data_IF_026244265205
#
_entry.id   IF_026244265205
#
_cell.length_a   1.000
_cell.length_b   1.000
_cell.length_c   1.000
_cell.angle_alpha   90.00
_cell.angle_beta   90.00
_cell.angle_gamma   90.00
#
_symmetry.space_group_name_H-M   'P 1'
#
loop_
_entity.id
_entity.type
_entity.pdbx_description
1 polymer ?
#
# COMPACT_ATOMS: atom_id res chain seq x y z
N UNK A 1 -56.96 9.27 19.73
CA UNK A 1 -57.92 8.23 20.32
C UNK A 1 -58.44 8.74 21.52
N UNK A 2 -59.41 8.56 21.74
CA UNK A 2 -60.11 8.58 23.41
C UNK A 2 -60.47 7.32 23.54
N UNK A 3 -61.27 7.06 24.69
CA UNK A 3 -62.21 6.67 24.64
C UNK A 3 -62.48 7.37 26.55
N UNK A 4 -63.57 8.23 26.69
CA UNK A 4 -64.98 7.71 26.44
C UNK A 4 -65.50 6.77 28.14
N UNK A 5 -66.69 7.71 29.04
CA UNK A 5 -67.40 7.02 29.59
C UNK A 5 -67.13 6.18 31.02
N UNK A 6 -66.94 6.49 32.23
CA UNK A 6 -68.31 5.65 33.03
C UNK A 6 -68.63 6.49 34.16
N UNK A 7 -70.03 6.98 34.31
CA UNK A 7 -71.15 7.41 35.15
C UNK A 7 -71.58 5.93 35.67
N UNK A 8 -72.18 6.26 37.25
CA UNK A 8 -73.18 5.77 38.06
C UNK A 8 -73.13 5.98 39.12
N UNK A 9 -73.71 5.97 40.12
CA UNK A 9 -75.06 6.72 40.29
C UNK A 9 -75.08 6.15 42.16
N UNK A 10 -76.35 6.80 43.05
CA UNK A 10 -76.90 6.44 44.31
C UNK A 10 -75.75 6.86 45.91
N UNK A 11 -76.12 6.95 46.69
CA UNK A 11 -78.18 7.27 47.07
C UNK A 11 -78.32 8.04 47.90
N UNK A 12 -80.17 8.35 48.19
CA UNK A 12 -80.93 9.22 49.34
C UNK A 12 -80.23 8.67 50.74
N UNK A 13 -81.36 9.91 51.45
CA UNK A 13 -81.43 9.59 52.68
C UNK A 13 -81.12 11.28 53.32
N UNK A 14 -81.73 12.32 54.26
CA UNK A 14 -83.19 12.17 54.66
C UNK A 14 -84.04 13.16 54.69
N UNK A 15 -84.94 13.72 55.09
CA UNK A 15 -86.03 14.48 55.53
C UNK A 15 -86.03 14.60 56.79
N UNK A 16 -86.30 15.89 57.55
CA UNK A 16 -86.75 15.92 58.24
C UNK A 16 -87.34 17.54 58.77
N UNK A 17 -88.55 17.35 58.55
CA UNK A 17 -89.58 18.94 58.79
C UNK A 17 -89.82 19.13 60.40
N UNK A 18 -89.54 20.43 60.24
CA UNK A 18 -89.71 20.84 61.33
C UNK A 18 -90.63 21.89 61.14
N UNK A 19 -91.91 21.94 61.87
CA UNK A 19 -93.04 22.60 61.44
C UNK A 19 -93.03 23.90 62.95
N UNK A 20 -93.10 24.94 62.99
CA UNK A 20 -93.11 25.87 63.83
C UNK A 20 -94.33 26.55 63.41
N UNK A 21 -95.39 26.21 64.26
CA UNK A 21 -97.07 27.04 64.24
C UNK A 21 -96.78 28.39 65.07
N UNK A 22 -97.43 29.45 64.64
CA UNK A 22 -97.51 30.84 65.60
C UNK A 22 -98.64 30.69 66.88
N UNK A 23 -97.81 30.55 67.92
CA UNK A 23 -98.93 30.71 69.36
C UNK A 23 -99.30 31.64 69.86
N UNK A 24 -100.43 32.01 69.37
CA UNK A 24 -101.81 32.12 69.57
C UNK A 24 -101.74 32.14 71.24
N UNK A 25 -101.27 34.02 71.74
CA UNK A 25 -101.75 34.52 73.57
C UNK A 25 -102.74 35.64 72.67
N UNK A 26 -104.36 35.23 73.34
CA UNK A 26 -104.66 34.65 74.64
C UNK A 26 -105.24 35.92 75.36
N UNK A 27 -106.08 36.68 74.42
CA UNK A 27 -107.37 37.31 75.28
C UNK A 27 -107.37 36.94 76.34
N UNK A 28 -107.67 37.72 77.86
CA UNK A 28 -107.71 36.77 78.81
C UNK A 28 -108.64 38.41 79.35
N UNK A 29 -109.74 38.65 78.65
CA UNK A 29 -110.94 39.10 79.21
C UNK A 29 -111.71 38.54 80.36
N UNK A 30 -111.74 39.25 81.56
CA UNK A 30 -112.10 38.60 82.55
C UNK A 30 -111.68 38.92 84.14
N UNK A 31 -112.69 39.96 84.15
CA UNK A 31 -114.14 40.03 85.47
C UNK A 31 -114.17 41.26 86.09
N UNK A 32 -115.59 41.49 85.53
CA UNK A 32 -116.44 42.61 86.49
C UNK A 32 -116.46 42.29 87.78
N UNK A 33 -115.96 43.06 89.22
CA UNK A 33 -116.51 42.55 90.37
C UNK A 33 -117.21 42.86 90.98
N UNK A 34 -118.75 42.54 91.55
CA UNK A 34 -119.86 43.45 91.48
C UNK A 34 -119.71 44.54 92.72
N UNK A 35 -119.69 46.08 92.28
CA UNK A 35 -119.23 46.75 93.74
C UNK A 35 -121.38 46.90 94.53
N UNK A 36 -121.55 45.63 94.28
CA UNK A 36 -123.35 45.96 94.93
C UNK A 36 -123.60 45.92 95.93
N UNK A 37 -122.83 45.06 97.39
CA UNK A 37 -122.71 45.06 98.64
C UNK A 37 -122.17 45.56 99.49
N UNK A 38 -121.60 46.46 99.48
CA UNK A 38 -121.33 47.83 100.43
C UNK A 38 -122.17 48.99 100.40
N UNK A 39 -122.79 49.19 100.10
CA UNK A 39 -123.96 50.19 99.51
C UNK A 39 -125.35 49.95 100.47
N UNK A 40 -125.40 48.87 100.68
CA UNK A 40 -126.31 48.02 101.22
C UNK A 40 -126.52 47.73 102.74
N UNK A 41 -125.30 47.18 103.42
CA UNK A 41 -124.86 47.38 104.70
C UNK A 41 -125.17 48.90 105.19
N UNK A 42 -124.20 49.48 104.59
CA UNK A 42 -124.29 51.24 105.13
C UNK A 42 -125.11 51.42 105.66
N UNK A 43 -126.49 51.14 104.32
CA UNK A 43 -128.14 51.84 104.69
C UNK A 43 -129.03 51.21 105.16
N UNK A 44 -127.86 49.78 105.68
CA UNK A 44 -128.86 49.06 107.02
C UNK A 44 -128.51 49.56 108.34
N UNK A 45 -127.54 49.71 108.50
CA UNK A 45 -126.83 49.96 109.71
C UNK A 45 -127.17 51.67 109.69
N UNK A 46 -127.04 52.83 109.12
CA UNK A 46 -127.90 53.76 109.25
C UNK A 46 -129.19 53.83 109.94
N UNK A 47 -130.14 52.99 108.93
CA UNK A 47 -131.53 52.58 109.52
C UNK A 47 -131.48 52.04 110.77
N UNK A 48 -130.50 51.19 111.15
CA UNK A 48 -130.56 50.59 112.94
C UNK A 48 -129.89 51.81 113.77
N UNK A 49 -129.40 52.98 113.42
CA UNK A 49 -129.33 53.85 114.14
C UNK A 49 -129.91 54.92 114.83
N UNK A 50 -130.84 55.00 113.26
CA UNK A 50 -132.25 56.17 113.91
C UNK A 50 -133.51 55.49 114.41
N UNK A 51 -133.04 53.74 114.36
CA UNK A 51 -134.24 53.20 115.02
C UNK A 51 -133.82 53.41 116.66
N UNK A 52 -132.36 53.18 117.01
CA UNK A 52 -131.89 53.31 118.34
C UNK A 52 -131.73 54.80 119.11
N UNK A 53 -131.66 55.81 118.08
CA UNK A 53 -131.68 57.20 118.53
C UNK A 53 -133.61 57.36 118.79
N UNK A 54 -134.61 57.19 118.08
CA UNK A 54 -135.71 56.75 118.57
C UNK A 54 -136.08 56.02 119.55
N UNK A 55 -135.49 54.49 119.95
CA UNK A 55 -135.92 54.04 121.20
C UNK A 55 -134.87 55.01 122.68
N UNK A 56 -134.03 55.40 122.38
CA UNK A 56 -133.47 56.19 123.06
C UNK A 56 -134.26 57.58 123.81
N UNK A 57 -134.76 58.48 122.52
CA UNK A 57 -135.62 59.40 122.95
C UNK A 57 -137.18 58.91 123.94
N UNK A 58 -137.72 58.03 122.86
CA UNK A 58 -138.59 57.16 123.60
C UNK A 58 -138.27 57.07 125.45
N UNK A 59 -137.18 56.49 125.51
CA UNK A 59 -136.69 55.85 127.16
C UNK A 59 -136.45 57.13 127.91
N UNK A 60 -135.87 58.43 127.47
CA UNK A 60 -135.49 59.38 127.82
C UNK A 60 -137.38 60.45 128.20
N UNK A 61 -138.32 60.57 127.18
CA UNK A 61 -139.31 60.58 127.54
C UNK A 61 -140.34 60.12 128.21
N UNK A 62 -140.17 58.04 128.55
CA UNK A 62 -140.80 57.72 129.64
C UNK A 62 -139.85 58.19 130.92
N UNK A 63 -138.31 58.51 130.73
CA UNK A 63 -138.17 59.13 132.38
C UNK A 63 -138.31 59.82 132.72
N UNK A 64 -138.93 61.44 131.93
CA UNK A 64 -139.22 62.11 132.36
C UNK A 64 -140.70 61.85 133.31
N UNK A 65 -141.55 61.20 132.26
CA UNK A 65 -143.11 60.78 132.76
C UNK A 65 -142.82 60.22 134.02
N UNK A 66 -141.83 59.08 134.75
CA UNK A 66 -141.76 58.25 134.92
C UNK A 66 -141.38 59.05 136.83
N UNK A 67 -140.30 60.48 136.43
CA UNK A 67 -140.05 61.43 137.46
C UNK A 67 -141.23 62.22 137.88
N UNK A 68 -141.91 62.79 136.49
CA UNK A 68 -142.97 64.12 136.67
C UNK A 68 -144.39 62.57 138.41
N UNK A 69 -144.07 61.36 137.84
CA UNK A 69 -145.18 60.53 138.87
C UNK A 69 -144.98 60.52 140.58
N UNK A 70 -143.03 60.63 140.45
CA UNK A 70 -142.68 60.53 141.53
C UNK A 70 -142.72 62.29 142.27
N UNK A 71 -142.88 62.69 141.88
CA UNK A 71 -143.14 64.38 142.31
C UNK A 71 -144.32 64.97 142.74
N UNK A 72 -145.15 64.59 142.86
CA UNK A 72 -146.52 64.44 143.27
C UNK A 72 -147.30 63.64 144.08
N UNK A 73 -146.68 64.10 145.17
CA UNK A 73 -147.23 63.61 146.85
C UNK A 73 -147.95 64.41 147.61
N UNK A 74 -149.18 64.37 148.14
CA UNK A 74 -150.02 65.37 148.58
C UNK A 74 -151.15 63.90 150.03
N UNK A 75 -150.69 64.37 151.39
CA UNK A 75 -150.73 63.89 152.51
C UNK A 75 -152.16 64.29 152.69
N UNK A 76 -153.06 63.32 152.07
CA UNK A 76 -154.47 63.43 152.70
C UNK A 76 -155.22 61.86 152.16
N UNK A 77 -155.06 60.61 152.58
CA UNK A 77 -156.16 59.64 152.13
C UNK A 77 -156.47 59.40 150.94
N UNK A 78 -155.62 57.77 150.53
CA UNK A 78 -155.92 56.74 149.90
C UNK A 78 -154.93 55.85 149.11
N UNK A 79 -154.00 55.62 150.03
CA UNK A 79 -153.00 54.89 149.54
C UNK A 79 -152.64 54.27 148.58
N UNK A 80 -153.63 53.25 148.46
CA UNK A 80 -153.80 52.42 147.06
C UNK A 80 -153.66 52.43 145.17
N UNK A 81 -154.01 53.38 145.20
CA UNK A 81 -154.36 54.01 143.63
C UNK A 81 -152.58 54.73 143.00
N UNK A 82 -151.69 55.21 144.12
CA UNK A 82 -150.57 55.74 143.60
C UNK A 82 -149.87 54.72 143.41
N UNK A 83 -149.65 53.84 143.93
CA UNK A 83 -148.70 52.56 143.79
C UNK A 83 -148.83 51.83 143.12
N UNK A 84 -150.16 51.85 142.43
CA UNK A 84 -150.32 50.88 140.91
C UNK A 84 -149.95 51.75 139.75
N UNK A 85 -150.18 53.19 139.85
CA UNK A 85 -149.87 53.95 138.62
C UNK A 85 -148.34 54.41 138.82
N UNK A 86 -147.37 54.05 139.81
CA UNK A 86 -146.04 54.13 139.90
C UNK A 86 -144.98 53.14 139.45
N UNK A 87 -146.08 51.45 139.28
CA UNK A 87 -145.73 50.35 139.28
C UNK A 87 -145.64 50.29 138.06
N UNK A 88 -146.44 50.84 137.07
CA UNK A 88 -146.80 51.10 135.75
C UNK A 88 -145.81 51.76 135.10
N UNK A 89 -146.01 53.43 135.55
CA UNK A 89 -144.72 54.06 134.81
C UNK A 89 -143.34 53.34 134.93
N UNK A 90 -142.98 52.58 135.75
CA UNK A 90 -141.83 51.84 136.27
C UNK A 90 -141.25 50.77 135.28
N UNK A 91 -142.54 50.24 134.99
CA UNK A 91 -142.36 48.60 133.93
C UNK A 91 -142.49 49.22 133.09
N UNK A 92 -143.17 50.71 132.71
CA UNK A 92 -142.95 50.95 131.21
C UNK A 92 -141.45 51.68 131.11
N UNK A 93 -140.74 52.28 131.75
CA UNK A 93 -139.81 52.95 131.80
C UNK A 93 -138.64 51.64 131.70
N UNK A 94 -138.84 50.56 132.07
CA UNK A 94 -137.88 49.09 132.83
C UNK A 94 -138.02 48.74 130.84
N UNK A 95 -139.03 48.51 130.60
CA UNK A 95 -139.36 48.13 128.68
C UNK A 95 -139.21 49.23 127.96
N UNK A 96 -138.92 50.48 128.31
CA UNK A 96 -138.51 51.43 127.13
C UNK A 96 -136.63 51.65 127.43
N UNK A 97 -136.26 51.09 128.22
CA UNK A 97 -134.91 51.03 128.30
C UNK A 97 -134.35 49.93 128.17
N UNK A 98 -134.91 48.78 128.04
CA UNK A 98 -134.33 47.29 127.98
C UNK A 98 -134.54 47.60 125.97
N UNK A 99 -135.32 47.99 125.71
CA UNK A 99 -136.10 48.32 124.19
C UNK A 99 -134.41 49.13 123.64
N UNK A 100 -134.17 50.07 124.54
CA UNK A 100 -133.40 50.78 124.20
C UNK A 100 -131.53 49.81 123.73
N UNK A 101 -131.59 48.94 125.29
CA UNK A 101 -130.58 48.35 125.24
C UNK A 101 -130.23 47.22 124.38
N UNK A 102 -131.43 46.76 123.98
CA UNK A 102 -131.68 45.72 122.95
C UNK A 102 -131.23 46.53 121.50
N UNK A 103 -131.88 47.75 121.15
CA UNK A 103 -131.78 47.76 120.40
C UNK A 103 -129.79 48.17 119.99
N UNK A 104 -129.54 48.78 121.13
CA UNK A 104 -127.78 49.62 121.32
C UNK A 104 -126.95 48.25 120.95
N UNK A 105 -127.34 47.01 121.65
CA UNK A 105 -126.37 46.10 121.46
C UNK A 105 -126.63 45.47 119.96
N UNK A 106 -127.74 45.42 119.16
CA UNK A 106 -127.85 45.34 118.10
C UNK A 106 -126.86 46.56 117.50
N UNK A 107 -126.88 47.33 117.52
CA UNK A 107 -125.78 48.49 116.81
C UNK A 107 -124.27 48.36 116.86
N UNK A 108 -124.34 47.66 118.26
CA UNK A 108 -122.68 47.67 118.41
C UNK A 108 -122.44 46.22 117.58
N UNK A 109 -123.12 45.49 117.73
CA UNK A 109 -122.45 44.34 116.95
C UNK A 109 -122.66 44.42 115.32
N UNK A 110 -123.69 45.33 114.88
CA UNK A 110 -123.41 45.35 113.62
C UNK A 110 -122.28 46.64 113.02
N UNK A 111 -122.11 47.08 114.08
CA UNK A 111 -120.40 48.22 113.89
C UNK A 111 -119.38 46.96 113.74
N UNK A 112 -119.67 46.56 114.92
CA UNK A 112 -118.47 45.14 114.95
C UNK A 112 -118.58 44.65 113.55
N UNK A 113 -119.19 44.36 113.26
CA UNK A 113 -119.67 43.54 111.71
C UNK A 113 -119.04 43.65 110.22
N UNK A 114 -119.37 45.34 110.61
CA UNK A 114 -119.24 46.44 109.81
C UNK A 114 -116.92 47.19 109.78
N UNK A 115 -116.87 46.72 110.49
CA UNK A 115 -115.31 46.75 111.03
C UNK A 115 -114.45 46.08 110.64
N UNK A 116 -115.05 44.28 111.19
CA UNK A 116 -114.85 43.42 110.85
C UNK A 116 -114.27 43.29 108.87
N UNK A 117 -115.48 43.27 108.46
CA UNK A 117 -115.68 43.53 106.94
C UNK A 117 -114.89 44.37 106.22
N UNK A 118 -114.61 46.08 106.98
CA UNK A 118 -113.67 46.71 106.40
C UNK A 118 -112.33 46.74 106.59
N UNK A 119 -111.86 46.11 107.72
CA UNK A 119 -110.73 45.48 108.08
C UNK A 119 -110.22 43.83 106.90
N UNK A 120 -111.67 43.24 106.73
CA UNK A 120 -111.01 42.46 105.30
C UNK A 120 -110.77 42.79 103.99
N UNK A 121 -111.59 43.51 104.49
CA UNK A 121 -111.72 44.37 102.32
C UNK A 121 -110.33 45.07 102.60
N UNK A 122 -109.59 45.61 103.31
CA UNK A 122 -108.33 46.46 104.03
C UNK A 122 -107.39 45.41 103.32
N UNK A 123 -107.42 44.20 104.04
CA UNK A 123 -106.20 43.38 104.13
C UNK A 123 -106.21 42.82 102.96
N UNK A 124 -108.06 42.23 101.76
CA UNK A 124 -107.76 42.07 100.65
C UNK A 124 -107.10 42.91 99.53
N UNK A 125 -107.23 44.25 99.99
CA UNK A 125 -106.99 45.78 98.93
C UNK A 125 -105.05 45.51 99.37
N UNK A 126 -104.36 45.50 100.40
CA UNK A 126 -103.34 45.12 100.77
C UNK A 126 -102.68 43.76 99.51
N UNK A 127 -103.39 43.14 99.98
CA UNK A 127 -102.98 41.41 98.96
C UNK A 127 -102.82 41.74 97.98
N UNK A 128 -104.23 42.46 97.19
CA UNK A 128 -104.27 42.86 95.54
C UNK A 128 -102.83 43.68 94.96
N UNK A 129 -102.63 44.40 96.24
CA UNK A 129 -101.39 46.03 95.90
C UNK A 129 -100.31 44.91 95.88
N UNK A 130 -99.73 43.79 96.67
CA UNK A 130 -98.83 42.96 96.64
C UNK A 130 -98.66 41.92 95.57
N UNK A 131 -100.08 41.69 94.92
CA UNK A 131 -99.92 40.53 93.75
C UNK A 131 -99.92 41.63 92.90
N UNK A 132 -99.82 42.75 92.59
CA UNK A 132 -99.95 43.60 91.20
C UNK A 132 -98.44 44.07 91.57
N UNK A 133 -97.65 44.27 92.39
CA UNK A 133 -96.72 45.23 92.44
C UNK A 133 -95.42 43.70 91.85
N UNK A 134 -95.84 42.30 92.88
CA UNK A 134 -95.24 40.81 92.22
C UNK A 134 -95.46 40.79 90.67
N UNK A 135 -96.74 41.08 90.02
CA UNK A 135 -97.01 40.79 88.82
C UNK A 135 -95.91 41.90 87.88
N UNK A 136 -96.20 43.53 88.04
CA UNK A 136 -95.14 44.50 87.69
C UNK A 136 -93.85 44.02 87.58
N UNK A 137 -93.59 43.21 88.88
CA UNK A 137 -91.66 43.10 89.00
C UNK A 137 -91.37 41.96 87.99
N UNK A 138 -92.81 40.57 87.91
CA UNK A 138 -92.07 39.70 87.49
C UNK A 138 -92.45 40.29 85.40
N UNK A 139 -92.73 41.20 84.82
CA UNK A 139 -93.17 41.61 83.70
C UNK A 139 -91.84 42.63 83.67
N UNK A 140 -90.90 43.00 84.51
CA UNK A 140 -89.97 44.00 84.59
C UNK A 140 -88.86 43.01 84.27
N UNK A 141 -88.81 42.32 84.76
CA UNK A 141 -88.14 40.82 84.67
C UNK A 141 -88.28 40.38 83.71
N UNK A 142 -89.09 39.95 82.93
CA UNK A 142 -89.45 39.04 81.73
C UNK A 142 -89.03 40.43 80.44
N UNK A 143 -89.26 41.63 80.40
CA UNK A 143 -88.95 42.68 79.81
C UNK A 143 -87.16 42.65 79.57
N UNK A 144 -86.50 42.46 80.63
CA UNK A 144 -84.91 42.14 80.94
C UNK A 144 -84.94 40.88 80.31
N UNK A 145 -84.94 39.96 80.81
CA UNK A 145 -84.60 38.84 79.94
C UNK A 145 -85.06 38.19 78.43
N UNK A 146 -86.00 39.27 77.77
CA UNK A 146 -85.94 39.24 76.74
C UNK A 146 -85.24 39.90 75.84
N UNK A 147 -84.70 41.08 76.60
CA UNK A 147 -83.89 41.55 75.55
C UNK A 147 -82.57 40.86 75.65
N UNK A 148 -81.90 40.66 77.22
CA UNK A 148 -80.68 39.41 77.28
C UNK A 148 -80.79 38.53 76.16
N UNK A 149 -81.90 37.68 75.99
CA UNK A 149 -82.06 36.52 75.38
C UNK A 149 -81.70 37.21 73.67
N UNK A 150 -82.31 38.40 73.43
CA UNK A 150 -82.24 38.75 72.19
C UNK A 150 -81.01 39.36 71.97
N UNK A 151 -80.05 40.14 72.65
CA UNK A 151 -78.91 40.08 72.66
C UNK A 151 -77.41 39.14 72.74
N UNK A 152 -78.19 38.25 73.18
CA UNK A 152 -76.98 36.50 73.21
C UNK A 152 -77.66 36.26 71.83
N UNK A 153 -79.36 35.75 71.39
CA UNK A 153 -79.04 35.58 69.94
C UNK A 153 -78.64 36.57 68.92
N UNK A 154 -78.37 37.68 68.68
CA UNK A 154 -77.28 38.50 68.05
C UNK A 154 -76.04 38.07 68.05
N UNK A 155 -75.48 37.80 69.55
CA UNK A 155 -74.26 37.18 69.73
C UNK A 155 -74.03 35.91 69.03
N UNK A 156 -74.54 34.81 68.97
CA UNK A 156 -74.53 33.72 68.67
C UNK A 156 -74.68 33.75 66.96
N UNK A 157 -75.63 34.87 66.51
CA UNK A 157 -75.42 34.95 65.04
C UNK A 157 -74.01 35.35 64.31
N UNK A 158 -73.70 35.96 65.03
CA UNK A 158 -72.13 36.90 64.64
C UNK A 158 -70.94 35.89 65.20
N UNK A 159 -70.81 34.96 66.08
CA UNK A 159 -70.17 34.03 66.91
C UNK A 159 -70.39 32.93 65.46
N UNK A 160 -71.18 32.60 65.10
CA UNK A 160 -71.46 31.60 63.68
C UNK A 160 -71.26 32.18 62.53
N UNK A 161 -71.33 33.26 61.91
CA UNK A 161 -70.84 34.10 61.13
C UNK A 161 -69.14 33.92 60.84
N UNK A 162 -68.74 34.21 62.04
CA UNK A 162 -67.37 34.37 62.35
C UNK A 162 -66.94 32.97 62.05
N UNK A 163 -67.09 31.98 62.78
CA UNK A 163 -67.05 30.56 62.53
C UNK A 163 -67.38 30.11 60.96
N UNK A 164 -67.89 30.17 60.10
CA UNK A 164 -68.33 30.42 58.39
C UNK A 164 -67.23 30.86 57.75
N UNK A 165 -66.79 32.03 58.61
CA UNK A 165 -65.21 32.77 57.58
C UNK A 165 -63.92 32.09 57.89
N UNK A 166 -63.96 31.62 59.48
CA UNK A 166 -62.72 30.79 59.86
C UNK A 166 -62.63 29.74 58.80
N UNK A 167 -63.87 28.80 58.71
CA UNK A 167 -63.96 27.48 57.68
C UNK A 167 -63.70 27.45 56.46
N UNK A 168 -64.24 29.09 55.84
CA UNK A 168 -63.92 29.17 54.21
C UNK A 168 -62.46 29.59 53.96
N UNK A 169 -62.07 30.40 55.16
CA UNK A 169 -60.60 30.90 55.06
C UNK A 169 -59.59 29.39 55.35
N UNK A 170 -60.05 28.23 56.05
CA UNK A 170 -59.28 27.28 56.44
C UNK A 170 -59.07 26.27 54.99
N UNK A 171 -60.61 26.25 54.39
CA UNK A 171 -60.56 25.73 52.77
C UNK A 171 -59.67 26.15 51.86
N UNK A 172 -59.55 27.63 52.09
CA UNK A 172 -58.71 28.51 50.93
C UNK A 172 -57.67 27.94 50.87
N UNK A 173 -56.58 28.13 52.74
CA UNK A 173 -55.59 27.76 53.22
C UNK A 173 -54.91 26.40 52.49
N UNK A 174 -55.69 25.52 52.87
CA UNK A 174 -55.40 24.24 52.65
C UNK A 174 -55.55 23.73 50.98
N UNK A 175 -56.35 24.37 50.29
CA UNK A 175 -56.28 24.61 48.88
C UNK A 175 -55.15 24.97 48.44
N UNK A 176 -54.78 26.14 49.07
CA UNK A 176 -53.49 26.84 48.87
C UNK A 176 -51.94 26.07 48.93
N UNK A 177 -52.02 25.23 50.25
CA UNK A 177 -51.09 24.40 50.25
C UNK A 177 -50.89 23.39 49.62
N UNK A 178 -52.31 22.66 49.10
CA UNK A 178 -51.96 21.70 48.15
C UNK A 178 -51.61 22.03 46.80
N UNK A 179 -51.97 23.02 46.37
CA UNK A 179 -51.31 23.68 45.23
C UNK A 179 -50.30 24.15 45.32
N UNK A 180 -49.38 24.80 46.60
CA UNK A 180 -47.94 24.96 46.43
C UNK A 180 -47.36 23.66 47.08
N UNK A 181 -47.54 22.43 47.81
CA UNK A 181 -47.19 20.80 47.18
C UNK A 181 -47.12 20.22 46.06
N UNK A 182 -48.18 20.37 45.19
CA UNK A 182 -47.66 19.87 44.01
C UNK A 182 -46.83 20.71 43.06
N UNK A 183 -47.04 22.18 42.87
CA UNK A 183 -45.80 22.89 42.11
C UNK A 183 -44.41 22.32 42.87
N UNK A 184 -44.01 22.08 44.05
CA UNK A 184 -43.01 21.80 44.61
C UNK A 184 -42.21 20.47 44.32
N UNK A 185 -43.57 19.22 44.22
CA UNK A 185 -43.36 17.89 43.85
C UNK A 185 -42.94 18.09 42.15
N UNK A 186 -43.81 19.04 40.88
CA UNK A 186 -43.46 19.29 39.94
C UNK A 186 -42.21 19.44 39.63
N UNK A 187 -41.51 20.60 40.68
CA UNK A 187 -40.20 21.32 40.59
C UNK A 187 -38.92 20.27 40.97
N UNK A 188 -39.14 19.28 41.86
CA UNK A 188 -38.52 18.66 42.47
C UNK A 188 -38.11 17.41 41.46
N UNK A 189 -39.19 17.21 40.36
CA UNK A 189 -39.44 15.71 39.76
C UNK A 189 -38.58 16.82 38.44
N UNK A 190 -38.45 17.75 37.84
CA UNK A 190 -37.99 18.30 36.91
C UNK A 190 -36.31 18.80 37.06
N UNK A 191 -35.93 18.69 38.69
CA UNK A 191 -34.96 18.94 39.03
C UNK A 191 -33.89 17.90 38.81
N UNK A 192 -34.75 16.76 39.58
CA UNK A 192 -33.98 14.89 39.24
C UNK A 192 -33.67 14.59 37.78
N UNK A 193 -34.87 15.37 36.88
CA UNK A 193 -34.84 15.00 35.26
C UNK A 193 -33.43 15.36 34.98
N UNK A 194 -33.40 17.26 35.48
CA UNK A 194 -32.37 17.69 34.47
C UNK A 194 -30.74 17.43 35.23
N UNK A 195 -30.70 16.85 36.29
CA UNK A 195 -29.56 16.46 37.56
C UNK A 195 -29.12 14.93 36.47
N UNK A 196 -29.65 14.39 36.31
CA UNK A 196 -30.07 12.75 35.63
C UNK A 196 -29.05 12.70 34.02
N UNK A 197 -29.78 14.11 32.79
CA UNK A 197 -29.58 14.47 32.03
C UNK A 197 -28.33 15.58 31.77
N UNK A 198 -27.68 15.98 33.21
CA UNK A 198 -26.23 16.54 33.32
C UNK A 198 -25.78 15.76 33.74
N UNK A 199 -25.94 14.58 34.28
CA UNK A 199 -24.65 13.04 34.75
C UNK A 199 -23.85 12.98 33.22
N UNK A 200 -25.58 12.13 32.87
CA UNK A 200 -25.21 11.37 30.96
C UNK A 200 -24.41 12.83 30.19
N UNK A 201 -24.35 13.22 30.20
CA UNK A 201 -23.77 14.80 29.72
C UNK A 201 -22.91 14.65 29.99
N UNK A 202 -22.17 14.78 31.06
CA UNK A 202 -20.56 14.64 32.07
C UNK A 202 -20.11 13.44 31.17
N UNK A 203 -20.64 12.19 31.43
CA UNK A 203 -19.82 11.16 31.26
C UNK A 203 -19.73 11.00 29.93
N UNK A 204 -20.60 11.62 28.82
CA UNK A 204 -20.16 11.84 27.60
C UNK A 204 -19.00 12.57 26.86
N UNK A 205 -19.39 13.30 27.61
CA UNK A 205 -18.31 14.41 27.23
C UNK A 205 -16.57 14.02 27.79
N UNK A 206 -16.94 13.44 28.99
CA UNK A 206 -15.47 12.53 29.59
C UNK A 206 -15.06 11.51 28.62
N UNK A 207 -15.90 10.80 28.16
CA UNK A 207 -15.70 9.87 27.08
C UNK A 207 -15.51 10.41 25.90
N UNK A 208 -15.53 11.54 25.27
CA UNK A 208 -15.33 11.99 23.83
C UNK A 208 -13.79 12.52 24.46
N UNK A 209 -13.92 13.16 25.58
CA UNK A 209 -12.40 13.97 25.81
C UNK A 209 -11.35 12.59 26.09
N UNK A 210 -11.77 11.41 26.41
CA UNK A 210 -10.38 10.66 25.98
C UNK A 210 -10.52 9.63 24.57
N UNK A 211 -11.53 9.86 23.85
CA UNK A 211 -10.98 9.69 22.56
C UNK A 211 -10.92 10.68 21.23
N UNK A 212 -10.59 11.56 22.02
CA UNK A 212 -9.90 13.19 21.44
C UNK A 212 -7.85 12.80 22.18
N UNK A 213 -8.12 12.60 22.82
CA UNK A 213 -6.80 12.08 23.49
C UNK A 213 -6.06 11.12 22.79
N UNK A 214 -7.00 9.89 22.45
CA UNK A 214 -6.27 8.40 21.65
C UNK A 214 -5.97 9.14 20.44
N UNK A 215 -7.04 9.43 20.29
CA UNK A 215 -6.82 10.45 18.76
C UNK A 215 -5.15 11.32 18.19
N UNK A 216 -5.59 12.10 19.08
CA UNK A 216 -4.28 12.93 19.44
C UNK A 216 -3.01 12.19 19.20
N UNK A 217 -2.69 11.23 20.19
CA UNK A 217 -1.64 10.51 20.14
C UNK A 217 -1.51 9.30 19.00
N UNK A 218 -2.08 8.55 18.20
CA UNK A 218 -2.00 8.07 17.08
C UNK A 218 -2.15 9.19 15.87
N UNK A 219 -2.38 10.43 15.97
CA UNK A 219 -1.59 11.61 14.57
C UNK A 219 -0.12 11.67 15.24
N UNK A 220 -0.05 11.57 16.11
CA UNK A 220 1.48 11.91 16.36
C UNK A 220 2.57 10.58 16.22
N UNK A 221 1.77 9.53 16.26
CA UNK A 221 2.70 8.24 16.15
C UNK A 221 2.60 8.48 14.13
N UNK A 222 1.76 8.71 13.60
CA UNK A 222 1.20 8.56 12.54
C UNK A 222 2.53 9.96 11.27
N UNK A 223 2.13 11.08 12.34
CA UNK A 223 3.57 12.36 11.89
C UNK A 223 4.69 11.60 12.25
N UNK A 224 5.48 10.81 12.96
CA UNK A 224 7.03 10.26 13.24
C UNK A 224 7.08 9.55 12.67
N UNK A 225 6.01 8.55 11.71
CA UNK A 225 6.17 7.37 11.12
C UNK A 225 6.58 8.49 9.57
N UNK A 226 5.58 9.59 9.55
CA UNK A 226 5.70 9.97 8.28
C UNK A 226 7.41 10.48 7.67
N UNK A 227 7.42 11.33 9.28
CA UNK A 227 8.67 12.07 8.81
C UNK A 227 9.92 11.14 9.00
N UNK A 228 10.09 9.83 9.51
CA UNK A 228 10.95 8.63 9.64
C UNK A 228 11.10 8.19 7.95
N UNK A 229 9.79 7.85 7.10
CA UNK A 229 9.33 7.16 5.80
C UNK A 229 10.50 8.60 4.98
N UNK A 230 9.84 9.60 5.44
CA UNK A 230 10.56 10.32 4.01
C UNK A 230 11.56 10.65 4.49
N UNK A 231 12.71 10.85 6.02
CA UNK A 231 14.14 10.82 5.57
C UNK A 231 14.62 9.65 4.81
N UNK A 232 14.29 8.64 5.35
CA UNK A 232 14.13 7.24 4.41
C UNK A 232 14.96 7.05 3.46
N UNK A 233 13.42 7.50 2.19
CA UNK A 233 13.61 7.56 0.85
C UNK A 233 14.58 8.91 1.13
N UNK A 234 14.75 9.51 1.08
CA UNK A 234 15.70 11.05 0.95
C UNK A 234 17.23 10.43 0.95
N UNK A 235 17.79 9.46 2.33
CA UNK A 235 18.62 8.47 1.94
C UNK A 235 18.78 7.39 0.64
N UNK A 236 17.69 7.45 0.77
CA UNK A 236 17.36 5.72 -0.78
C UNK A 236 17.84 6.57 -2.03
N UNK A 237 17.09 7.48 -1.73
CA UNK A 237 17.29 8.60 -3.61
C UNK A 237 18.92 9.42 -3.93
N UNK A 238 19.86 9.26 -1.88
CA UNK A 238 21.12 9.78 -2.33
C UNK A 238 22.16 8.40 -2.59
N UNK A 239 21.44 7.16 -1.93
CA UNK A 239 22.40 5.97 -1.91
C UNK A 239 22.03 5.67 -3.58
N UNK A 240 20.86 5.86 -4.06
CA UNK A 240 20.57 5.43 -5.30
C UNK A 240 21.24 6.48 -6.54
N UNK A 241 21.43 7.61 -6.26
CA UNK A 241 22.34 8.81 -7.31
C UNK A 241 23.91 8.43 -6.64
N UNK A 242 24.24 8.00 -5.74
CA UNK A 242 25.96 7.53 -5.74
C UNK A 242 25.59 6.38 -6.70
N UNK A 243 24.90 5.34 -6.73
CA UNK A 243 25.23 4.53 -6.84
C UNK A 243 24.64 4.33 -9.09
N UNK A 244 24.16 5.04 -9.05
CA UNK A 244 24.33 5.27 -10.85
C UNK A 244 25.24 6.03 -11.00
N UNK A 245 25.81 7.20 -9.89
CA UNK A 245 27.33 7.79 -10.82
C UNK A 245 28.72 6.57 -10.82
N UNK A 246 28.44 5.75 -9.65
CA UNK A 246 29.94 4.62 -10.13
C UNK A 246 29.38 3.29 -10.65
N UNK A 247 28.14 3.61 -11.55
CA UNK A 247 27.79 2.46 -12.53
C UNK A 247 28.22 3.34 -14.01
N UNK A 248 28.10 4.89 -13.87
CA UNK A 248 28.52 5.92 -15.03
C UNK A 248 29.96 5.70 -15.23
N UNK A 249 30.79 5.79 -14.29
CA UNK A 249 32.43 5.82 -14.05
C UNK A 249 32.67 4.60 -14.54
N UNK A 250 32.28 3.25 -14.04
CA UNK A 250 32.46 1.83 -14.75
C UNK A 250 31.91 1.45 -16.04
N UNK A 251 31.33 2.39 -16.65
CA UNK A 251 30.85 2.21 -18.03
C UNK A 251 31.79 2.98 -18.58
N UNK A 252 31.87 4.31 -18.67
CA UNK A 252 33.18 4.98 -18.91
C UNK A 252 34.39 4.59 -19.34
N UNK A 253 34.78 3.35 -17.87
CA UNK A 253 35.80 2.83 -17.96
C UNK A 253 36.37 1.42 -19.21
N UNK A 254 34.89 1.11 -19.37
CA UNK A 254 34.64 0.04 -20.21
C UNK A 254 34.70 0.23 -21.50
N UNK A 255 34.37 1.99 -21.92
CA UNK A 255 34.23 2.58 -22.65
C UNK A 255 35.58 2.46 -23.46
N UNK A 256 36.44 3.04 -22.60
CA UNK A 256 37.45 4.16 -22.81
C UNK A 256 38.63 2.38 -22.54
N UNK A 257 38.36 1.17 -22.58
CA UNK A 257 39.12 0.25 -22.84
C UNK A 257 38.73 -0.87 -23.96
N UNK A 258 37.66 -0.53 -24.49
CA UNK A 258 37.23 -0.53 -25.87
C UNK A 258 37.64 -0.32 -26.75
N UNK A 259 37.60 1.28 -26.69
CA UNK A 259 38.14 1.75 -27.84
C UNK A 259 40.10 1.72 -27.77
N UNK A 260 40.73 1.28 -26.86
CA UNK A 260 41.55 1.30 -26.72
C UNK A 260 42.16 -0.32 -27.74
N UNK A 261 41.57 -1.03 -26.93
CA UNK A 261 41.19 -2.22 -27.64
C UNK A 261 41.36 -2.09 -29.37
N UNK A 262 40.08 -1.79 -29.81
CA UNK A 262 39.58 -1.34 -30.93
C UNK A 262 40.98 -0.66 -31.85
N UNK A 263 41.70 0.03 -31.11
CA UNK A 263 42.74 0.82 -31.69
C UNK A 263 43.84 -0.10 -32.18
N UNK A 264 43.95 -0.82 -31.24
CA UNK A 264 44.90 -1.97 -31.02
C UNK A 264 44.47 -3.04 -32.44
N UNK A 265 43.18 -3.58 -32.53
CA UNK A 265 42.77 -4.42 -33.25
C UNK A 265 43.35 -3.58 -34.80
N UNK A 266 42.64 -2.56 -34.82
CA UNK A 266 42.97 -2.05 -36.23
C UNK A 266 44.50 -1.75 -36.19
N UNK A 267 45.53 -0.95 -35.55
CA UNK A 267 46.70 -1.81 -35.93
C UNK A 267 47.58 -2.64 -36.38
N UNK A 268 46.45 -3.97 -35.98
CA UNK A 268 47.15 -5.44 -36.12
C UNK A 268 46.98 -5.79 -37.74
N UNK A 269 45.09 -5.23 -37.42
CA UNK A 269 44.66 -5.13 -38.81
C UNK A 269 46.03 -4.77 -40.14
N UNK A 270 45.88 -3.32 -39.89
CA UNK A 270 46.90 -2.79 -40.78
C UNK A 270 48.61 -3.42 -41.04
N UNK A 271 48.97 -4.12 -39.63
CA UNK A 271 50.07 -4.64 -39.74
C UNK A 271 49.85 -5.82 -40.78
N UNK A 272 49.24 -6.81 -40.47
CA UNK A 272 49.03 -8.11 -41.23
C UNK A 272 48.90 -7.51 -42.89
N UNK A 273 48.10 -6.42 -43.38
CA UNK A 273 47.14 -5.81 -44.54
C UNK A 273 49.24 -5.71 -45.35
N UNK A 274 50.06 -4.94 -44.32
CA UNK A 274 51.52 -4.54 -44.74
C UNK A 274 51.90 -6.19 -44.86
N UNK A 275 52.29 -7.12 -44.15
CA UNK A 275 52.58 -8.20 -44.48
C UNK A 275 52.21 -9.34 -45.11
N UNK A 276 51.04 -9.12 -45.61
CA UNK A 276 50.39 -9.41 -47.18
C UNK A 276 51.10 -8.91 -48.10
N UNK A 277 51.10 -7.86 -48.25
CA UNK A 277 51.90 -7.13 -49.26
C UNK A 277 53.00 -7.39 -49.50
N UNK A 278 53.72 -7.85 -48.13
CA UNK A 278 55.70 -7.60 -48.53
C UNK A 278 55.97 -9.12 -48.68
N UNK A 279 54.94 -9.83 -48.36
CA UNK A 279 54.97 -11.74 -48.90
C UNK A 279 54.63 -11.85 -50.33
N UNK A 280 53.87 -11.16 -50.87
CA UNK A 280 53.07 -10.59 -52.11
C UNK A 280 54.41 -10.54 -52.72
N UNK A 281 55.18 -9.22 -52.60
CA UNK A 281 56.15 -8.97 -53.72
C UNK A 281 57.19 -9.65 -53.21
N UNK A 282 57.50 -10.39 -52.04
CA UNK A 282 58.63 -11.20 -52.15
C UNK A 282 57.93 -12.58 -53.09
N UNK A 283 57.05 -13.13 -53.16
CA UNK A 283 56.39 -14.05 -53.93
C UNK A 283 56.42 -13.53 -55.52
N UNK A 284 56.28 -12.86 -55.92
CA UNK A 284 56.27 -11.91 -57.18
C UNK A 284 58.19 -11.92 -57.59
N UNK A 285 59.01 -11.49 -56.52
CA UNK A 285 60.37 -11.36 -56.69
C UNK A 285 60.87 -12.93 -57.06
N UNK A 286 60.41 -14.45 -56.35
CA UNK A 286 60.51 -15.47 -56.40
C UNK A 286 60.32 -16.06 -57.91
N UNK A 287 59.29 -15.73 -58.06
CA UNK A 287 58.88 -16.02 -59.61
C UNK A 287 60.01 -15.44 -60.63
N UNK A 288 60.23 -14.35 -60.27
CA UNK A 288 60.66 -13.34 -61.79
C UNK A 288 61.85 -14.49 -61.46
N UNK A 289 62.28 -14.41 -60.40
CA UNK A 289 64.13 -15.40 -60.36
C UNK A 289 64.04 -16.78 -60.92
N UNK A 290 63.34 -17.38 -60.47
CA UNK A 290 62.94 -18.64 -61.27
C UNK A 290 62.13 -18.90 -62.70
N UNK A 291 62.07 -17.71 -63.11
CA UNK A 291 61.81 -17.69 -64.61
C UNK A 291 62.90 -17.41 -65.45
N UNK A 292 63.58 -16.41 -64.87
CA UNK A 292 65.16 -16.44 -65.01
C UNK A 292 65.75 -17.75 -65.03
N UNK A 293 66.03 -18.34 -63.88
CA UNK A 293 66.57 -19.28 -63.57
C UNK A 293 66.07 -20.45 -65.31
N UNK A 294 64.93 -20.12 -65.44
CA UNK A 294 64.52 -21.39 -66.01
C UNK A 294 64.86 -21.37 -67.35
N UNK A 295 65.27 -19.94 -67.84
CA UNK A 295 65.65 -18.97 -68.98
C UNK A 295 67.39 -19.47 -68.93
N UNK A 296 68.02 -19.57 -67.98
CA UNK A 296 69.28 -19.74 -67.83
C UNK A 296 69.60 -20.94 -67.83
N UNK A 297 68.61 -22.31 -67.63
CA UNK A 297 68.68 -23.74 -67.81
C UNK A 297 68.71 -24.38 -69.25
N UNK A 298 67.92 -23.70 -69.85
CA UNK A 298 67.41 -23.70 -71.51
C UNK A 298 68.71 -22.82 -71.97
N UNK A 299 68.95 -22.06 -71.90
CA UNK A 299 70.39 -21.82 -72.32
C UNK A 299 71.51 -22.63 -72.35
N UNK A 300 71.95 -22.89 -71.00
CA UNK A 300 72.78 -24.10 -70.75
C UNK A 300 72.59 -25.36 -71.30
N UNK A 301 71.19 -26.19 -71.23
CA UNK A 301 70.71 -27.13 -72.59
C UNK A 301 71.12 -27.27 -73.67
N UNK A 302 70.82 -25.74 -74.39
CA UNK A 302 71.46 -25.33 -75.75
C UNK A 302 72.49 -25.50 -76.15
N UNK A 303 73.70 -24.81 -75.16
CA UNK A 303 74.84 -24.73 -75.23
C UNK A 303 75.43 -26.41 -74.93
N UNK A 304 75.01 -26.64 -74.16
CA UNK A 304 75.41 -28.16 -73.74
C UNK A 304 75.04 -29.29 -75.30
N UNK A 305 74.01 -29.05 -75.97
CA UNK A 305 74.06 -29.78 -77.45
C UNK A 305 74.47 -29.41 -78.31
N UNK A 306 75.03 -28.08 -78.81
CA UNK A 306 75.78 -27.54 -79.27
C UNK A 306 77.53 -28.16 -79.15
N UNK A 307 78.05 -28.51 -77.69
CA UNK A 307 79.29 -28.85 -77.40
C UNK A 307 78.93 -30.17 -77.69
N UNK A 308 77.59 -30.99 -77.26
CA UNK A 308 78.19 -32.64 -78.05
C UNK A 308 77.99 -32.33 -79.39
N UNK A 309 77.11 -31.35 -79.92
CA UNK A 309 77.15 -31.68 -81.36
C UNK A 309 78.54 -31.03 -82.15
N UNK A 310 79.13 -30.14 -81.64
CA UNK A 310 80.94 -30.08 -82.12
C UNK A 310 81.89 -30.98 -81.66
N UNK A 311 81.74 -31.70 -80.51
CA UNK A 311 82.48 -32.39 -80.44
C UNK A 311 82.17 -34.11 -81.03
N UNK A 312 80.91 -34.00 -81.12
CA UNK A 312 80.40 -35.32 -82.63
C UNK A 312 81.19 -34.57 -84.21
N UNK A 313 81.03 -33.76 -84.38
CA UNK A 313 81.81 -32.89 -85.60
C UNK A 313 83.48 -33.46 -85.22
N UNK A 314 84.09 -32.72 -84.60
CA UNK A 314 85.64 -33.25 -83.73
C UNK A 314 86.06 -34.67 -83.99
N UNK A 315 85.20 -35.63 -83.31
CA UNK A 315 85.39 -37.00 -83.45
C UNK A 315 85.22 -37.43 -84.71
N UNK A 316 83.99 -37.30 -85.49
CA UNK A 316 83.86 -37.28 -87.11
C UNK A 316 85.19 -36.93 -87.64
N UNK A 317 85.70 -35.61 -87.82
CA UNK A 317 86.67 -35.16 -88.62
C UNK A 317 88.20 -36.23 -88.02
N UNK A 318 88.41 -36.22 -86.54
CA UNK A 318 89.35 -37.12 -85.94
C UNK A 318 89.21 -38.61 -86.99
N UNK A 319 88.12 -39.19 -87.24
CA UNK A 319 87.86 -40.49 -87.46
C UNK A 319 88.40 -40.55 -89.29
N UNK A 320 87.90 -39.38 -89.57
CA UNK A 320 88.35 -39.20 -90.82
C UNK A 320 89.85 -38.99 -91.34
N UNK A 321 90.16 -38.11 -90.55
CA UNK A 321 91.61 -37.87 -90.67
C UNK A 321 92.25 -39.45 -90.29
N UNK A 322 91.92 -39.78 -89.38
CA UNK A 322 92.86 -41.29 -89.18
C UNK A 322 92.22 -42.20 -90.07
N UNK A 323 91.51 -42.37 -91.17
CA UNK A 323 91.04 -43.35 -91.97
C UNK A 323 91.91 -42.92 -93.30
N UNK A 324 91.95 -41.29 -93.21
CA UNK A 324 93.01 -40.86 -94.66
C UNK A 324 94.53 -41.30 -94.26
N UNK A 325 94.86 -40.65 -92.98
CA UNK A 325 96.26 -41.10 -92.49
C UNK A 325 96.61 -42.90 -92.45
N UNK A 326 95.29 -43.77 -92.39
CA UNK A 326 95.75 -44.85 -92.18
C UNK A 326 95.83 -45.68 -94.05
N UNK A 327 94.90 -45.02 -94.81
CA UNK A 327 95.17 -45.09 -96.07
C UNK A 327 96.17 -44.49 -96.90
N UNK A 328 97.10 -43.23 -96.06
CA UNK A 328 98.01 -42.81 -96.96
C UNK A 328 99.46 -43.19 -96.56
N UNK A 329 99.15 -44.48 -95.17
CA UNK A 329 100.10 -45.38 -94.41
C UNK A 329 100.05 -46.45 -95.12
N UNK A 330 99.28 -47.18 -95.67
CA UNK A 330 99.04 -48.28 -96.71
C UNK A 330 99.49 -47.56 -97.77
N UNK A 331 99.42 -47.00 -98.59
CA UNK A 331 100.15 -46.11 -100.01
C UNK A 331 101.88 -46.19 -99.41
N UNK A 332 102.24 -45.29 -98.21
CA UNK A 332 103.64 -46.14 -97.98
C UNK A 332 104.15 -46.88 -98.01
N UNK A 333 103.30 -48.03 -97.67
CA UNK A 333 103.96 -48.90 -97.10
C UNK A 333 103.87 -49.69 -98.50
N UNK A 334 102.81 -49.59 -99.34
CA UNK A 334 103.11 -50.33 -101.07
C UNK A 334 104.11 -49.08 -101.48
N UNK A 335 104.32 -48.25 -101.34
CA UNK A 335 105.69 -47.80 -101.92
C UNK A 335 107.04 -48.19 -101.76
N UNK A 336 106.59 -48.37 -100.22
CA UNK A 336 108.32 -48.86 -99.49
C UNK A 336 108.09 -50.18 -99.80
N UNK A 337 107.28 -51.16 -100.17
CA UNK A 337 107.80 -52.65 -100.42
C UNK A 337 107.63 -52.74 -102.58
N UNK A 338 107.52 -51.47 -103.04
CA UNK A 338 107.80 -51.57 -104.34
C UNK A 338 109.11 -51.16 -104.67
N UNK A 339 109.13 -49.90 -103.68
CA UNK A 339 110.87 -49.76 -103.50
C UNK A 339 112.37 -50.76 -103.59
N UNK A 340 111.56 -51.29 -101.98
CA UNK A 340 112.61 -52.65 -102.11
C UNK A 340 112.33 -53.64 -103.50
N UNK A 341 111.67 -54.12 -103.85
CA UNK A 341 111.62 -54.67 -105.51
C UNK A 341 111.95 -53.89 -106.10
N UNK A 342 112.29 -53.01 -106.39
CA UNK A 342 113.38 -52.30 -107.51
C UNK A 342 114.35 -52.41 -106.85
N UNK A 343 114.74 -52.36 -105.28
CA UNK A 343 116.23 -52.13 -104.96
C UNK A 343 116.88 -53.47 -105.28
N UNK A 344 115.68 -54.73 -104.81
CA UNK A 344 116.23 -55.83 -105.27
C UNK A 344 116.79 -56.51 -106.73
N UNK A 345 116.20 -55.82 -107.82
CA UNK A 345 115.89 -56.10 -108.85
C UNK A 345 117.12 -55.33 -109.49
N UNK A 346 117.47 -54.00 -109.17
CA UNK A 346 118.56 -53.25 -109.19
C UNK A 346 120.20 -54.09 -108.62
N UNK A 347 119.97 -54.39 -107.50
CA UNK A 347 121.45 -55.32 -106.71
C UNK A 347 121.47 -56.79 -107.96
N UNK A 348 120.61 -57.06 -108.36
CA UNK A 348 120.23 -58.56 -109.19
C UNK A 348 120.87 -58.17 -110.50
N UNK A 349 120.51 -56.87 -111.28
CA UNK A 349 120.85 -56.55 -112.53
C UNK A 349 122.41 -56.15 -112.42
N UNK A 350 123.06 -55.64 -111.49
CA UNK A 350 124.37 -55.50 -111.19
C UNK A 350 125.12 -56.56 -110.93
N UNK A 351 124.74 -57.41 -110.47
CA UNK A 351 125.54 -58.82 -110.32
C UNK A 351 125.54 -59.81 -111.59
N UNK A 352 124.50 -59.67 -112.42
CA UNK A 352 124.53 -59.92 -113.75
C UNK A 352 125.65 -59.65 -114.94
N UNK A 353 125.84 -57.88 -114.52
CA UNK A 353 126.62 -56.69 -115.45
C UNK A 353 127.74 -57.43 -114.67
N UNK A 354 128.50 -57.17 -113.53
CA UNK A 354 129.22 -57.54 -113.34
C UNK A 354 129.77 -58.87 -113.61
N UNK A 355 129.25 -60.14 -113.88
CA UNK A 355 129.43 -61.33 -114.43
C UNK A 355 129.65 -61.21 -116.24
N UNK A 356 128.88 -60.41 -116.83
CA UNK A 356 129.25 -60.22 -118.18
C UNK A 356 130.50 -59.12 -118.37
N UNK A 357 130.66 -58.50 -117.60
CA UNK A 357 132.28 -57.80 -117.88
C UNK A 357 133.52 -58.60 -117.42
N UNK A 358 133.33 -59.56 -116.79
CA UNK A 358 134.31 -60.77 -116.62
C UNK A 358 134.04 -61.68 -118.03
N UNK A 359 133.50 -61.84 -118.52
CA UNK A 359 133.30 -62.57 -119.69
C UNK A 359 134.03 -62.05 -121.05
N UNK A 360 133.55 -60.70 -120.80
CA UNK A 360 134.40 -60.15 -121.78
C UNK A 360 135.71 -59.65 -121.61
N UNK A 361 136.29 -59.71 -120.60
CA UNK A 361 137.46 -59.39 -119.89
C UNK A 361 138.28 -60.89 -120.53
N UNK A 362 137.73 -61.99 -120.06
CA UNK A 362 138.51 -63.29 -120.57
C UNK A 362 138.33 -63.82 -121.62
N UNK A 363 137.75 -63.09 -122.66
CA UNK A 363 137.20 -63.12 -124.37
C UNK A 363 138.38 -62.13 -124.70
N UNK A 364 138.88 -60.68 -124.56
CA UNK A 364 139.74 -60.06 -125.12
C UNK A 364 141.29 -60.95 -124.71
N UNK A 365 141.70 -61.25 -123.40
CA UNK A 365 142.55 -61.85 -123.45
C UNK A 365 142.97 -63.20 -124.21
N UNK A 366 141.91 -63.98 -124.46
CA UNK A 366 142.34 -65.24 -125.54
C UNK A 366 142.50 -64.43 -127.14
N UNK A 367 141.70 -63.63 -127.34
CA UNK A 367 141.96 -62.88 -128.69
C UNK A 367 143.08 -62.49 -128.86
N UNK A 368 144.24 -61.72 -128.08
CA UNK A 368 145.44 -61.32 -128.36
C UNK A 368 146.44 -62.61 -128.38
N UNK A 369 146.24 -63.62 -127.20
CA UNK A 369 146.77 -64.31 -127.46
C UNK A 369 146.98 -65.23 -128.56
N UNK A 370 145.60 -65.72 -129.49
CA UNK A 370 145.85 -66.39 -130.92
C UNK A 370 146.33 -65.04 -131.78
N UNK A 371 146.26 -63.52 -131.68
CA UNK A 371 146.72 -62.33 -132.48
C UNK A 371 149.03 -62.89 -132.60
N UNK A 372 149.37 -63.03 -131.61
CA UNK A 372 150.60 -63.45 -131.52
C UNK A 372 151.39 -64.56 -132.13
N UNK A 373 150.19 -65.76 -131.81
CA UNK A 373 150.45 -66.61 -132.75
C UNK A 373 150.52 -66.72 -133.88
N UNK A 374 149.71 -65.99 -134.83
CA UNK A 374 149.37 -65.67 -136.02
C UNK A 374 150.64 -65.09 -137.03
N UNK A 375 151.48 -64.34 -135.84
CA UNK A 375 152.34 -63.28 -136.24
C UNK A 375 153.79 -64.47 -136.76
N UNK A 376 153.54 -65.07 -135.58
CA UNK A 376 154.86 -65.78 -135.42
C UNK A 376 154.52 -67.04 -136.75
N UNK A 377 153.43 -67.80 -137.10
CA UNK A 377 153.88 -68.22 -138.02
C UNK A 377 154.04 -67.99 -139.59
N UNK A 378 153.45 -66.55 -139.69
CA UNK A 378 153.81 -65.93 -141.05
C UNK A 378 155.52 -65.03 -141.40
N UNK A 379 156.02 -65.04 -140.32
CA UNK A 379 157.63 -65.31 -140.23
C UNK A 379 158.19 -66.06 -140.43
N UNK A 380 157.85 -67.39 -139.99
CA UNK A 380 158.38 -68.70 -140.51
C UNK A 380 157.88 -69.13 -141.93
N UNK A 381 157.26 -68.86 -142.07
CA UNK A 381 156.78 -68.83 -143.36
C UNK A 381 157.95 -68.33 -144.55
N UNK A 382 157.94 -66.67 -144.35
CA UNK A 382 158.58 -66.30 -145.01
C UNK A 382 160.15 -66.29 -145.18
N UNK A 383 160.51 -67.06 -144.25
CA UNK A 383 162.02 -67.92 -144.30
C UNK A 383 161.85 -69.14 -145.07
N UNK A 384 161.30 -70.41 -144.79
CA UNK A 384 161.09 -71.44 -145.70
C UNK A 384 161.10 -70.90 -147.18
N UNK A 385 160.22 -69.40 -147.64
CA UNK A 385 160.35 -69.00 -149.39
C UNK A 385 161.53 -68.72 -149.74
N UNK A 386 162.07 -67.68 -148.90
CA UNK A 386 163.59 -67.54 -149.17
C UNK A 386 164.77 -68.31 -149.57
N UNK A 387 164.36 -69.82 -149.02
CA UNK A 387 165.34 -70.60 -148.75
C UNK A 387 165.12 -71.54 -150.41
N UNK A 388 163.61 -71.19 -151.01
CA UNK A 388 163.27 -72.12 -151.79
C UNK A 388 164.02 -71.38 -153.02
N UNK A 389 163.61 -70.09 -153.26
CA UNK A 389 164.46 -69.37 -154.02
C UNK A 389 166.07 -69.08 -154.40
N UNK A 390 166.68 -69.48 -153.13
CA UNK A 390 168.38 -69.83 -153.31
C UNK A 390 168.22 -71.18 -153.56
N UNK A 391 167.57 -72.30 -153.15
CA UNK A 391 167.97 -73.94 -154.13
C UNK A 391 167.88 -73.32 -155.73
N UNK A 392 166.85 -73.03 -155.89
CA UNK A 392 166.61 -72.53 -157.26
C UNK A 392 167.27 -71.85 -158.21
N UNK A 393 168.14 -71.05 -157.67
CA UNK A 393 169.48 -70.40 -157.88
C UNK A 393 170.78 -71.22 -158.13
N UNK A 394 170.87 -72.25 -157.00
CA UNK A 394 172.18 -73.10 -157.08
C UNK A 394 171.53 -74.11 -158.25
N UNK A 395 170.40 -75.07 -158.77
CA UNK A 395 170.06 -75.89 -159.79
C UNK A 395 170.26 -75.08 -160.55
N UNK A 396 169.91 -73.75 -161.20
CA UNK A 396 169.80 -73.10 -162.58
C UNK A 396 171.44 -73.26 -162.81
N UNK A 397 172.53 -73.04 -161.48
CA UNK A 397 173.98 -72.78 -161.53
C UNK A 397 174.54 -74.18 -162.47
N UNK A 398 174.46 -75.24 -161.78
CA UNK A 398 174.67 -76.64 -161.65
C UNK A 398 173.86 -77.11 -162.92
N UNK A 399 173.02 -77.25 -163.56
CA UNK A 399 172.72 -77.15 -164.56
C UNK A 399 173.54 -76.49 -166.13
N UNK A 400 173.54 -75.32 -165.88
CA UNK A 400 174.68 -74.41 -167.04
C UNK A 400 176.00 -74.62 -167.04
N UNK A 401 176.79 -75.51 -165.15
CA UNK A 401 177.71 -76.54 -165.91
C UNK A 401 178.26 -77.43 -166.25
N UNK A 402 176.65 -78.63 -166.40
CA UNK A 402 176.81 -79.31 -166.98
C UNK A 402 176.84 -79.73 -168.38
N UNK A 403 175.86 -78.34 -168.72
CA UNK A 403 175.53 -78.30 -170.15
C UNK A 403 177.21 -77.72 -170.81
N UNK A 404 177.98 -77.41 -170.07
CA UNK A 404 179.35 -76.38 -170.52
C UNK A 404 180.22 -77.92 -169.98
N UNK A 405 179.89 -78.72 -169.43
CA UNK A 405 180.51 -80.09 -169.18
C UNK A 405 180.72 -80.88 -170.43
N UNK A 406 179.10 -81.08 -170.55
CA UNK A 406 178.83 -82.35 -171.91
C UNK A 406 179.24 -81.75 -173.18
N UNK A 407 179.23 -80.43 -173.31
CA UNK A 407 179.73 -79.66 -175.03
C UNK A 407 181.56 -79.94 -175.03
N UNK A 408 182.00 -79.54 -174.01
CA UNK A 408 183.47 -79.97 -173.85
C UNK A 408 183.83 -81.71 -173.59
N UNK A 409 183.14 -82.50 -173.75
CA UNK A 409 183.41 -84.16 -173.75
C UNK A 409 183.59 -84.94 -175.08
N UNK A 410 182.61 -83.57 -175.93
CA UNK A 410 182.42 -83.99 -177.70
C UNK A 410 183.58 -83.02 -178.31
N UNK A 411 184.15 -82.58 -177.82
CA UNK A 411 185.90 -82.08 -178.50
C UNK A 411 187.05 -82.59 -177.81
N UNK A 412 186.88 -83.41 -176.73
CA UNK A 412 188.12 -84.25 -176.19
C UNK A 412 188.31 -85.49 -176.73
N UNK A 413 187.64 -86.41 -177.57
CA UNK A 413 187.92 -87.76 -177.73
C UNK A 413 187.39 -87.68 -179.41
N UNK A 414 188.35 -86.94 -180.64
CA UNK A 414 188.63 -87.27 -182.02
C UNK A 414 189.96 -87.70 -182.14
N UNK A 415 190.65 -87.80 -181.22
CA UNK A 415 192.28 -88.20 -181.26
C UNK A 415 193.22 -89.09 -180.08
N UNK A 416 193.69 -90.06 -180.11
CA UNK A 416 194.86 -91.04 -179.28
C UNK A 416 194.53 -91.65 -178.17
N UNK A 417 194.55 -92.86 -177.89
CA UNK A 417 195.01 -93.94 -179.18
C UNK A 417 195.88 -95.22 -178.39
N UNK A 418 195.23 -96.40 -179.14
CA UNK A 418 196.44 -96.85 -178.65
C UNK A 418 196.85 -97.93 -178.03
N UNK A 419 196.71 -99.05 -178.19
CA UNK A 419 197.18 -100.29 -177.37
C UNK A 419 198.14 -100.34 -176.19
N UNK A 420 197.93 -101.46 -175.61
CA UNK A 420 197.89 -103.16 -175.54
C UNK A 420 198.47 -103.43 -173.81
N UNK A 421 197.45 -104.53 -174.31
CA UNK A 421 197.82 -106.04 -175.28
C UNK A 421 196.93 -107.39 -173.99
N UNK A 422 196.25 -108.11 -174.98
CA UNK A 422 196.32 -109.73 -174.34
C UNK A 422 196.04 -109.97 -172.70
N UNK A 423 194.32 -110.88 -173.50
CA UNK A 423 194.56 -112.12 -173.86
C UNK A 423 193.48 -113.02 -173.69
N UNK A 424 192.62 -113.70 -174.66
CA UNK A 424 191.82 -114.47 -175.12
C UNK A 424 190.64 -115.15 -174.23
N UNK A 425 190.01 -115.64 -174.38
CA UNK A 425 189.13 -116.15 -175.88
C UNK A 425 187.94 -117.30 -175.35
N UNK A 426 186.63 -117.57 -176.35
CA UNK A 426 186.45 -118.30 -177.22
C UNK A 426 185.58 -117.19 -177.85
#
# INVERSE_FOLDING_TARGET
MSPEDRLSPSLAMGDSRGNDAPLNSGDLEGSRVPEMSTGYRESHFLKMLRDADSAANAAAAQLVSFKNALDNEPSTSRHTSHQSRMSRQRRLLMEKLDHFRHINKSVRQTLKQLQEAEADQVHADKQVHNLLTRISMAENENEVLKKDLFEMGKRVEELRHRGKEEQDFTKSAIHLTKSVEATRAHLQGQLRSKEAENNRLTVQLQTLERTVTQRKLEMDDLKALFTALKEKSALDKEALKKATRAQKHRAERFEAALGKCYAQLKEKDAELANARIQRDSKKRQKELTMDEKDKLISQITYLKSQIIDLNARLLKERDDLTTVNESMMQQVQRLTAENGDLSFNNATLKASVAQLERQVADSEAALEEEKTVSQEKNLEAKQLQNQVEDLKAEIAKTRMLHADLLKKMEHFEDRRGSEVQKCFGF
#
